data_IF_517854823560
#
_entry.id   IF_517854823560
#
_cell.length_a   1.000
_cell.length_b   1.000
_cell.length_c   1.000
_cell.angle_alpha   90.00
_cell.angle_beta   90.00
_cell.angle_gamma   90.00
#
_symmetry.space_group_name_H-M   'P 1'
#
loop_
_entity.id
_entity.type
_entity.pdbx_description
1 polymer ?
#
# COMPACT_ATOMS: atom_id res chain seq x y z
N UNK A 1 -19.07 -1.18 7.06
CA UNK A 1 -18.65 0.08 7.03
C UNK A 1 -18.75 1.09 8.75
N UNK A 2 -17.85 -0.11 9.72
CA UNK A 2 -17.53 0.77 10.88
C UNK A 2 -16.14 0.99 10.83
N UNK A 3 -15.36 0.52 10.06
CA UNK A 3 -13.57 0.87 10.25
C UNK A 3 -13.32 1.60 9.20
N UNK A 4 -14.41 2.27 8.51
CA UNK A 4 -14.41 3.45 7.64
C UNK A 4 -14.34 4.69 8.66
N UNK A 5 -15.39 4.88 9.34
CA UNK A 5 -15.05 6.21 9.87
C UNK A 5 -14.64 6.64 11.24
N UNK A 6 -13.99 5.12 12.11
CA UNK A 6 -12.97 5.15 12.90
C UNK A 6 -11.79 5.64 11.99
N UNK A 7 -11.11 5.13 10.87
CA UNK A 7 -9.94 5.26 10.26
C UNK A 7 -9.96 7.17 9.75
N UNK A 8 -10.95 7.38 9.21
CA UNK A 8 -10.53 9.13 8.64
C UNK A 8 -10.93 10.03 10.11
N UNK A 9 -11.53 8.82 11.45
CA UNK A 9 -11.41 9.95 13.05
C UNK A 9 -9.91 9.53 13.43
N UNK A 10 -9.20 8.62 12.48
CA UNK A 10 -7.80 8.58 13.33
C UNK A 10 -7.05 9.26 12.88
N UNK A 11 -7.28 9.08 11.41
CA UNK A 11 -6.44 10.67 10.16
C UNK A 11 -6.28 11.82 10.81
N UNK A 12 -7.69 12.25 11.02
CA UNK A 12 -8.01 13.48 11.23
C UNK A 12 -7.96 13.88 12.68
N UNK A 13 -7.14 12.82 13.89
CA UNK A 13 -7.02 12.62 15.22
C UNK A 13 -5.75 13.38 14.90
N UNK A 14 -5.20 12.57 13.98
CA UNK A 14 -3.58 12.18 14.48
C UNK A 14 -2.79 13.58 13.00
N UNK A 15 -3.45 13.68 12.38
CA UNK A 15 -2.66 14.46 10.82
C UNK A 15 -3.03 15.62 11.11
N UNK A 16 -2.17 16.36 10.79
CA UNK A 16 -2.80 18.43 10.66
C UNK A 16 -3.34 18.06 9.35
N UNK A 17 -3.71 19.30 8.80
CA UNK A 17 -4.46 19.92 7.88
C UNK A 17 -3.05 19.91 6.85
N UNK A 18 -2.14 20.02 7.12
CA UNK A 18 -1.58 19.92 6.42
C UNK A 18 -0.60 19.13 6.18
N UNK A 19 -0.40 18.01 6.63
CA UNK A 19 -0.39 16.46 6.58
C UNK A 19 -1.14 15.47 6.05
N UNK A 20 -2.42 15.99 5.97
CA UNK A 20 -3.62 15.68 5.13
C UNK A 20 -3.64 16.09 3.50
N UNK A 21 -2.99 17.09 3.34
CA UNK A 21 -2.48 18.23 1.63
C UNK A 21 -1.17 17.25 1.24
N UNK A 22 -0.41 16.48 2.16
CA UNK A 22 1.25 15.97 1.30
C UNK A 22 0.24 14.43 1.30
N UNK A 23 -1.04 14.08 2.02
CA UNK A 23 -1.38 12.39 1.63
C UNK A 23 -2.13 12.38 -0.06
N UNK A 24 -2.62 13.64 -0.24
CA UNK A 24 -3.62 14.35 -1.33
C UNK A 24 -3.19 13.86 -2.54
N UNK A 25 -3.32 13.46 -3.53
CA UNK A 25 -3.13 12.24 -4.43
C UNK A 25 -1.32 12.34 -5.13
N UNK A 26 -0.87 11.52 -4.74
CA UNK A 26 0.03 11.11 -5.89
C UNK A 26 -0.40 10.69 -6.93
N UNK A 27 -0.64 11.66 -7.49
CA UNK A 27 -1.08 11.20 -8.96
C UNK A 27 0.15 10.42 -9.37
N UNK A 28 -0.47 9.30 -10.21
CA UNK A 28 0.78 8.30 -10.47
C UNK A 28 2.18 9.13 -11.82
N UNK A 29 3.22 9.84 -11.06
CA UNK A 29 4.31 10.54 -11.51
C UNK A 29 4.81 9.78 -12.71
N UNK A 30 4.71 8.18 -12.57
CA UNK A 30 5.12 7.36 -13.67
C UNK A 30 3.99 7.26 -14.40
N UNK A 31 4.36 7.02 -16.01
CA UNK A 31 3.48 5.98 -16.59
C UNK A 31 4.22 4.58 -16.54
N UNK A 32 3.09 3.73 -16.60
CA UNK A 32 3.51 2.01 -16.61
C UNK A 32 4.07 2.06 -17.36
N UNK A 33 5.12 0.66 -17.02
CA UNK A 33 6.07 0.27 -18.57
C UNK A 33 5.69 -0.80 -18.62
N UNK A 34 4.33 -1.23 -18.17
CA UNK A 34 3.62 -2.55 -18.38
C UNK A 34 2.31 -2.27 -17.46
N UNK A 35 0.98 -2.81 -18.82
CA UNK A 35 -0.08 -2.53 -18.68
C UNK A 35 -0.93 -4.01 -18.59
N UNK A 36 -0.45 -5.15 -17.99
CA UNK A 36 -0.58 -6.25 -17.56
C UNK A 36 -0.45 -6.23 -15.89
N UNK A 37 -1.91 -7.06 -15.83
CA UNK A 37 -2.78 -7.44 -14.55
C UNK A 37 -2.64 -8.83 -14.28
N UNK A 38 -2.21 -9.76 -13.33
CA UNK A 38 -2.89 -11.06 -12.87
C UNK A 38 -4.51 -10.98 -13.04
N UNK A 39 -4.42 -12.78 -14.05
CA UNK A 39 -6.07 -12.97 -14.24
C UNK A 39 -6.56 -13.62 -12.49
N UNK A 40 -5.84 -14.08 -12.06
CA UNK A 40 -5.74 -14.92 -10.88
C UNK A 40 -4.81 -15.04 -9.74
N UNK A 41 -5.77 -15.56 -8.63
CA UNK A 41 -5.15 -15.80 -7.42
C UNK A 41 -3.77 -16.09 -7.32
N UNK A 42 -3.15 -17.44 -8.42
CA UNK A 42 -2.27 -17.89 -8.49
C UNK A 42 -1.03 -17.11 -9.18
N UNK A 43 -1.39 -16.25 -10.02
CA UNK A 43 -0.58 -15.26 -10.79
C UNK A 43 -0.25 -14.15 -10.08
N UNK A 44 -1.29 -13.99 -9.47
CA UNK A 44 -0.93 -12.56 -8.27
C UNK A 44 -0.15 -13.30 -6.86
N UNK A 45 0.24 -14.42 -6.93
CA UNK A 45 0.98 -14.64 -5.49
C UNK A 45 2.16 -14.96 -6.10
N UNK A 46 2.70 -15.72 -7.68
CA UNK A 46 3.87 -16.00 -8.28
C UNK A 46 4.65 -14.12 -8.80
N UNK A 47 3.95 -13.30 -8.43
CA UNK A 47 3.96 -12.01 -8.59
C UNK A 47 4.87 -11.41 -7.03
N UNK A 48 3.55 -11.42 -6.45
CA UNK A 48 3.81 -10.45 -5.33
C UNK A 48 5.41 -11.77 -4.44
N UNK A 49 4.98 -13.00 -4.64
CA UNK A 49 6.49 -13.76 -3.69
C UNK A 49 8.01 -13.44 -4.87
N UNK A 50 7.82 -13.39 -6.39
CA UNK A 50 9.00 -13.91 -6.98
C UNK A 50 9.35 -12.74 -7.84
N UNK A 51 8.74 -11.70 -7.65
CA UNK A 51 8.95 -10.70 -8.22
C UNK A 51 9.90 -9.36 -7.70
N UNK A 52 11.12 -9.55 -8.23
CA UNK A 52 11.97 -8.59 -7.75
C UNK A 52 11.47 -6.85 -7.90
N UNK A 53 12.10 -6.01 -6.77
CA UNK A 53 11.84 -4.56 -6.60
C UNK A 53 11.61 -3.69 -7.30
N UNK A 54 12.27 -3.87 -8.38
CA UNK A 54 11.79 -3.05 -9.74
C UNK A 54 11.22 -3.35 -10.55
N UNK A 55 10.96 -4.92 -10.75
CA UNK A 55 9.77 -5.32 -11.56
C UNK A 55 8.29 -4.63 -11.14
N UNK A 56 8.35 -5.10 -9.46
CA UNK A 56 6.89 -4.39 -9.19
C UNK A 56 6.62 -2.85 -9.32
N UNK A 57 8.35 -1.81 -9.34
CA UNK A 57 7.99 -0.75 -9.39
C UNK A 57 7.75 -0.52 -10.99
N UNK A 58 8.04 -1.47 -11.70
CA UNK A 58 7.83 -1.48 -13.26
C UNK A 58 6.26 -1.57 -13.41
N UNK A 59 5.58 -2.39 -12.52
CA UNK A 59 4.04 -2.29 -12.57
C UNK A 59 3.30 -1.88 -11.45
N UNK A 60 4.11 -0.66 -11.14
CA UNK A 60 3.61 0.83 -10.17
C UNK A 60 3.12 0.19 -9.01
N UNK A 61 3.91 -0.24 -8.42
CA UNK A 61 4.11 -0.47 -6.92
C UNK A 61 4.87 1.03 -6.62
N UNK A 62 4.33 1.42 -5.73
CA UNK A 62 5.30 2.37 -4.68
C UNK A 62 5.54 1.92 -3.75
N UNK A 63 7.37 1.92 -3.28
CA UNK A 63 8.13 1.77 -2.10
C UNK A 63 8.03 3.13 -1.05
N UNK A 64 7.40 1.91 0.18
CA UNK A 64 7.26 3.26 1.20
C UNK A 64 8.37 3.99 1.29
N UNK A 65 9.56 3.71 1.46
CA UNK A 65 10.82 4.49 1.75
C UNK A 65 10.65 5.51 0.49
N UNK A 66 10.09 5.44 -0.16
CA UNK A 66 10.40 6.98 -1.57
C UNK A 66 9.36 7.79 -1.21
N UNK A 67 8.18 7.72 -0.73
CA UNK A 67 7.45 8.18 0.18
C UNK A 67 7.32 9.39 0.30
N UNK A 68 7.21 10.62 -0.17
CA UNK A 68 7.59 12.08 0.25
C UNK A 68 7.03 12.35 1.49
N UNK A 69 7.39 13.20 2.94
CA UNK A 69 5.90 13.86 3.58
C UNK A 69 7.45 13.48 5.01
N UNK A 70 6.88 14.71 5.84
CA UNK A 70 7.17 13.95 7.43
C UNK A 70 6.31 13.04 7.93
N UNK A 71 5.21 13.33 7.78
CA UNK A 71 3.93 12.06 8.04
C UNK A 71 4.60 10.63 7.47
N UNK A 72 5.21 10.22 6.86
CA UNK A 72 5.86 8.83 6.30
C UNK A 72 7.26 8.21 6.72
N UNK A 73 8.01 9.57 7.17
CA UNK A 73 9.15 9.39 8.00
C UNK A 73 8.76 9.33 9.35
N UNK A 74 7.88 9.66 9.81
CA UNK A 74 7.55 9.84 11.21
C UNK A 74 7.10 8.16 11.61
N UNK A 75 6.06 7.47 10.70
CA UNK A 75 6.23 5.92 10.63
C UNK A 75 7.60 5.04 10.07
N UNK A 76 8.54 5.55 9.16
CA UNK A 76 9.36 4.32 9.09
C UNK A 76 10.01 3.92 9.76
N UNK A 77 10.39 4.26 11.43
CA UNK A 77 10.85 3.29 12.57
C UNK A 77 9.87 2.09 12.70
N UNK A 78 8.60 2.47 12.89
CA UNK A 78 7.52 1.40 13.07
C UNK A 78 7.48 0.45 12.17
N UNK A 79 7.64 0.84 10.80
CA UNK A 79 7.92 0.07 9.59
C UNK A 79 9.20 -0.83 9.31
N UNK A 80 9.85 -0.30 9.80
CA UNK A 80 11.13 -0.59 9.67
C UNK A 80 11.53 -2.55 10.72
N UNK A 81 10.91 -1.94 11.76
CA UNK A 81 10.51 -2.65 12.85
C UNK A 81 10.06 -3.63 12.78
N UNK A 82 8.60 -3.74 11.86
CA UNK A 82 7.67 -4.81 11.60
C UNK A 82 8.16 -5.69 10.66
N UNK A 83 9.10 -5.35 10.14
CA UNK A 83 9.49 -5.83 8.17
C UNK A 83 10.66 -6.49 8.54
N UNK A 84 11.75 -6.17 9.68
CA UNK A 84 12.99 -6.61 9.54
C UNK A 84 14.56 -5.51 8.87
N UNK A 85 15.40 -6.23 8.99
CA UNK A 85 16.30 -6.00 8.16
C UNK A 85 15.99 -6.49 6.42
N UNK A 86 16.44 -5.64 5.50
CA UNK A 86 16.91 -5.93 4.11
C UNK A 86 15.60 -6.29 3.62
N UNK A 87 14.16 -5.78 4.18
CA UNK A 87 12.98 -6.19 3.19
C UNK A 87 12.31 -4.69 3.51
N UNK A 88 11.52 -4.37 2.04
CA UNK A 88 11.18 -3.70 2.01
C UNK A 88 9.73 -3.37 1.42
N UNK A 89 8.79 -2.47 1.70
CA UNK A 89 6.84 -2.48 2.04
C UNK A 89 7.16 -1.56 0.44
N UNK A 90 5.76 -2.30 -0.11
CA UNK A 90 5.43 -1.94 -1.31
C UNK A 90 3.99 -1.22 -1.32
N UNK A 91 3.26 -0.20 -1.15
CA UNK A 91 1.87 0.12 -1.54
C UNK A 91 1.48 -0.10 -3.05
N UNK A 92 0.30 -0.60 -2.84
CA UNK A 92 -0.82 -1.35 -4.54
C UNK A 92 -1.19 -0.23 -4.87
N UNK A 93 -0.78 -0.08 -6.59
CA UNK A 93 -1.01 0.62 -7.00
C UNK A 93 -2.97 0.53 -7.33
N UNK A 94 -3.55 1.43 -7.67
CA UNK A 94 -5.03 1.66 -7.97
C UNK A 94 -5.34 -0.10 -8.55
N UNK A 95 -5.21 -0.19 -9.68
CA UNK A 95 -5.32 -1.12 -10.63
C UNK A 95 -6.04 -2.74 -10.01
N UNK A 96 -4.55 -2.80 -9.06
CA UNK A 96 -4.58 -4.16 -8.28
C UNK A 96 -5.25 -4.37 -7.63
N UNK A 97 -6.35 -3.23 -6.84
CA UNK A 97 -7.84 -3.73 -5.75
C UNK A 97 -8.49 -4.39 -6.28
N UNK A 98 -8.88 -4.92 -7.46
CA UNK A 98 -9.93 -5.62 -7.82
C UNK A 98 -9.01 -7.08 -7.76
N UNK A 99 -7.88 -7.67 -8.21
CA UNK A 99 -7.45 -8.91 -8.09
C UNK A 99 -6.17 -9.26 -7.27
N UNK A 100 -6.21 -8.61 -5.79
CA UNK A 100 -5.92 -9.00 -4.80
C UNK A 100 -6.89 -9.90 -4.03
N UNK A 101 -5.84 -11.04 -3.70
CA UNK A 101 -6.82 -12.23 -3.00
C UNK A 101 -7.66 -11.91 -1.78
N UNK A 102 -8.42 -12.49 -1.34
CA UNK A 102 -9.60 -12.25 -0.88
C UNK A 102 -8.47 -12.74 0.71
N UNK A 103 -8.33 -12.22 2.06
CA UNK A 103 -7.86 -12.63 3.14
C UNK A 103 -6.36 -12.33 2.64
N UNK A 104 -5.57 -11.86 1.81
CA UNK A 104 -4.25 -11.55 1.58
C UNK A 104 -4.26 -10.40 2.83
N UNK A 105 -2.74 -10.85 3.37
CA UNK A 105 -2.41 -10.27 4.59
C UNK A 105 -1.99 -8.74 3.88
N UNK A 106 -2.62 -7.73 4.63
CA UNK A 106 -2.06 -6.27 4.71
C UNK A 106 -1.15 -5.25 5.55
N UNK A 107 -0.76 -4.61 5.48
CA UNK A 107 0.18 -3.27 6.66
C UNK A 107 -1.05 -2.50 6.11
N UNK A 108 -1.50 -1.45 7.38
CA UNK A 108 -1.56 0.24 7.29
C UNK A 108 -0.46 0.63 7.75
N UNK A 109 -0.37 2.11 7.55
CA UNK A 109 0.24 2.61 8.26
C UNK A 109 1.01 2.85 9.51
N UNK A 110 0.07 2.34 10.38
CA UNK A 110 0.32 1.85 12.10
C UNK A 110 1.07 0.68 11.99
N UNK A 111 1.25 0.24 10.66
CA UNK A 111 2.16 -1.98 10.71
C UNK A 111 1.16 -2.46 11.31
N UNK A 112 0.07 -1.80 11.51
CA UNK A 112 -0.88 -3.28 11.95
C UNK A 112 -1.78 -4.51 10.76
N UNK A 113 -1.61 -5.50 10.95
CA UNK A 113 -2.26 -6.38 9.81
C UNK A 113 -3.56 -6.41 9.93
N UNK A 114 -4.47 -6.82 8.69
CA UNK A 114 -5.62 -7.06 8.72
C UNK A 114 -5.68 -8.06 7.33
N UNK A 115 -7.08 -8.41 7.28
CA UNK A 115 -7.17 -9.35 5.90
C UNK A 115 -7.65 -8.77 5.02
N UNK A 116 -7.01 -8.54 3.62
CA UNK A 116 -8.01 -7.93 2.72
C UNK A 116 -9.21 -8.78 2.21
N UNK A 117 -10.33 -7.54 2.33
CA UNK A 117 -11.88 -8.01 2.18
C UNK A 117 -12.21 -6.74 0.93
N UNK A 118 -12.47 -6.70 -0.02
CA UNK A 118 -13.18 -6.59 -1.15
C UNK A 118 -14.32 -6.01 -0.73
N UNK A 119 -14.26 -4.24 -1.13
CA UNK A 119 -15.66 -3.74 -0.69
C UNK A 119 -15.97 -2.95 1.11
N UNK A 120 -14.88 -4.07 1.54
CA UNK A 120 -14.85 -3.80 2.99
C UNK A 120 -13.66 -2.68 3.43
N UNK A 121 -12.27 -3.13 2.43
CA UNK A 121 -11.69 -2.51 2.34
C UNK A 121 -11.83 -1.38 1.41
N UNK A 122 -11.57 0.32 1.51
CA UNK A 122 -12.12 0.75 0.85
C UNK A 122 -11.23 0.87 -0.30
N UNK A 123 -11.34 1.46 -1.47
CA UNK A 123 -11.08 1.96 -3.05
C UNK A 123 -11.10 3.02 -3.16
N UNK A 124 -10.33 3.97 -2.32
CA UNK A 124 -10.58 5.29 -2.92
C UNK A 124 -9.64 6.03 -3.90
N UNK A 125 -10.12 6.50 -5.38
CA UNK A 125 -9.30 6.71 -6.17
C UNK A 125 -8.28 7.27 -6.19
N UNK A 126 -8.17 8.26 -5.10
CA UNK A 126 -7.80 9.41 -4.11
C UNK A 126 -5.68 8.76 -4.38
N UNK A 127 -5.60 7.72 -4.54
CA UNK A 127 -4.36 7.03 -4.54
C UNK A 127 -4.40 5.85 -5.09
N UNK A 128 -5.46 5.06 -5.26
CA UNK A 128 -4.75 3.50 -5.57
C UNK A 128 -4.87 2.79 -3.95
N UNK A 129 -4.59 1.87 -4.01
CA UNK A 129 -4.55 0.89 -2.39
C UNK A 129 -3.61 1.93 -1.95
N UNK A 130 -2.83 2.93 -2.27
CA UNK A 130 -2.09 3.95 -1.28
C UNK A 130 -3.26 4.50 -0.44
N UNK A 131 -4.41 4.50 -0.67
CA UNK A 131 -5.78 5.19 0.32
C UNK A 131 -5.81 4.41 1.62
N UNK A 132 -5.59 3.22 1.21
CA UNK A 132 -5.54 2.81 2.76
C UNK A 132 -3.92 2.18 3.30
N UNK A 133 -3.13 3.23 2.45
CA UNK A 133 -1.58 3.23 2.80
C UNK A 133 -1.32 1.46 3.02
N UNK A 134 -2.43 0.45 2.43
CA UNK A 134 -1.88 -0.61 2.37
C UNK A 134 -1.02 -1.06 1.70
N UNK A 135 0.17 -1.53 2.27
CA UNK A 135 1.09 -2.30 2.07
C UNK A 135 1.34 -3.46 1.95
N UNK A 136 2.72 -4.28 1.27
CA UNK A 136 2.87 -5.76 1.33
C UNK A 136 4.31 -5.58 1.16
N UNK A 137 5.11 -6.32 2.08
CA UNK A 137 6.41 -7.29 2.83
C UNK A 137 6.69 -7.62 1.28
N UNK A 138 7.74 -7.30 0.64
CA UNK A 138 8.91 -8.14 0.19
C UNK A 138 10.35 -8.44 0.37
N UNK A 139 10.60 -9.53 0.63
CA UNK A 139 11.59 -9.75 1.36
C UNK A 139 11.63 -11.02 2.35
N UNK A 140 12.52 -12.06 1.87
CA UNK A 140 12.33 -13.54 2.77
C UNK A 140 11.67 -14.17 2.43
N UNK A 141 11.28 -14.93 0.96
CA UNK A 141 10.90 -16.28 0.91
C UNK A 141 11.97 -16.70 0.77
#
# INVERSE_FOLDING_TARGET
MVFIQAWFEYLNLHLSKEDTKSILPFERQKKLDFEWLPENDEEFYMVIENAKPEILEAFGFIRYSSLPGEFYRQCQPAMDKLLGPGRDLFLFPVEWYGIIPRNFVVFDIAAERFPFEHQETLNDARSGCLSFDIALRVGDL
#
